data_IF_743804026015
#
_entry.id   IF_743804026015
#
_cell.length_a   1.000
_cell.length_b   1.000
_cell.length_c   1.000
_cell.angle_alpha   90.00
_cell.angle_beta   90.00
_cell.angle_gamma   90.00
#
_symmetry.space_group_name_H-M   'P 1'
#
loop_
_entity.id
_entity.type
_entity.pdbx_description
1 polymer ?
#
# COMPACT_ATOMS: atom_id res chain seq x y z
N UNK A 1 -3.52 -7.52 -6.76
CA UNK A 1 -1.95 -7.72 -6.57
C UNK A 1 -1.88 -8.52 -5.64
N UNK A 2 -0.92 -9.74 -5.56
CA UNK A 2 -0.89 -10.59 -4.54
C UNK A 2 0.80 -10.55 -4.62
N UNK A 3 1.48 -9.73 -3.48
CA UNK A 3 2.79 -9.74 -3.67
C UNK A 3 3.35 -11.22 -3.22
N UNK A 4 4.47 -11.94 -3.99
CA UNK A 4 5.66 -12.65 -3.48
C UNK A 4 5.30 -12.70 -1.52
N UNK A 5 4.55 -13.36 -0.92
CA UNK A 5 4.57 -13.13 0.71
C UNK A 5 6.15 -13.42 1.24
N UNK A 6 7.30 -14.10 1.13
CA UNK A 6 8.81 -14.46 1.77
C UNK A 6 9.61 -13.10 1.33
N UNK A 7 9.76 -11.91 0.69
CA UNK A 7 10.61 -10.50 0.29
C UNK A 7 9.38 -9.63 1.42
N UNK A 8 8.52 -9.94 1.66
CA UNK A 8 7.57 -8.68 2.11
C UNK A 8 7.48 -9.19 3.70
N UNK A 9 7.95 -10.35 4.46
CA UNK A 9 7.88 -10.65 5.74
C UNK A 9 8.74 -9.83 6.33
N UNK A 10 10.35 -10.47 5.36
CA UNK A 10 11.42 -9.66 5.90
C UNK A 10 11.97 -8.51 5.96
N UNK A 11 11.12 -8.17 5.32
CA UNK A 11 11.43 -6.16 5.02
C UNK A 11 10.50 -5.67 6.55
N UNK A 12 9.43 -5.93 6.30
CA UNK A 12 8.42 -5.51 7.40
C UNK A 12 8.57 -5.69 8.95
N UNK A 13 9.30 -6.64 9.25
CA UNK A 13 10.10 -6.79 10.83
C UNK A 13 11.05 -5.78 11.04
N UNK A 14 11.75 -4.99 10.01
CA UNK A 14 12.49 -3.80 9.78
C UNK A 14 11.69 -2.45 10.69
N UNK A 15 10.39 -2.18 10.40
CA UNK A 15 9.78 -1.32 10.48
C UNK A 15 8.70 -1.49 11.99
N UNK A 16 8.36 -2.44 12.39
CA UNK A 16 7.49 -2.87 13.40
C UNK A 16 8.46 -3.24 14.63
N UNK A 17 9.33 -2.50 14.31
CA UNK A 17 10.39 -1.95 15.56
C UNK A 17 10.34 -0.54 15.85
N UNK A 18 10.24 -0.04 14.86
CA UNK A 18 10.12 1.96 15.47
C UNK A 18 9.09 2.32 15.89
N UNK A 19 7.52 1.55 16.14
CA UNK A 19 6.32 2.33 17.00
C UNK A 19 6.18 1.86 18.33
N UNK A 20 6.87 0.36 18.64
CA UNK A 20 6.95 -0.06 19.80
C UNK A 20 8.76 -0.82 20.07
N UNK A 21 9.31 -0.18 20.26
CA UNK A 21 10.61 -0.22 19.96
C UNK A 21 11.28 -1.07 21.04
N UNK A 22 10.59 -0.85 22.32
CA UNK A 22 10.91 -1.24 23.82
C UNK A 22 10.28 -3.32 23.55
N UNK A 23 11.43 -3.99 24.70
CA UNK A 23 11.01 -4.97 24.74
C UNK A 23 10.56 -4.71 26.41
N UNK A 24 8.94 -5.55 26.66
CA UNK A 24 7.83 -5.81 27.26
C UNK A 24 9.10 -6.45 28.49
N UNK A 25 9.20 -5.50 29.58
CA UNK A 25 10.02 -5.75 30.92
C UNK A 25 8.37 -6.31 31.98
N UNK A 26 8.35 -7.54 32.48
CA UNK A 26 7.22 -7.68 33.48
C UNK A 26 7.76 -7.93 34.83
N UNK A 27 7.72 -7.18 35.92
CA UNK A 27 7.90 -7.70 37.02
C UNK A 27 7.82 -9.30 37.51
N UNK A 28 8.67 -9.53 38.15
CA UNK A 28 8.99 -10.70 38.89
C UNK A 28 7.77 -10.98 39.08
N UNK A 29 7.20 -10.15 40.42
CA UNK A 29 6.23 -10.57 41.62
C UNK A 29 4.88 -10.80 40.66
N UNK A 30 4.51 -10.13 39.37
CA UNK A 30 3.71 -10.32 38.26
C UNK A 30 3.34 -11.38 37.50
N UNK A 31 4.58 -11.72 37.08
CA UNK A 31 4.77 -12.91 35.90
C UNK A 31 3.69 -14.12 35.72
N UNK A 32 3.74 -14.75 37.19
CA UNK A 32 2.78 -15.95 37.03
C UNK A 32 0.97 -15.78 36.90
N UNK A 33 0.94 -14.34 37.03
CA UNK A 33 -0.35 -13.59 37.13
C UNK A 33 -1.26 -14.25 35.63
N UNK A 34 -2.22 -14.67 35.93
CA UNK A 34 -3.26 -14.54 34.48
C UNK A 34 -3.42 -13.69 33.97
N UNK A 35 -3.59 -13.56 32.83
CA UNK A 35 -3.44 -12.76 31.71
C UNK A 35 -5.16 -12.19 31.65
N UNK A 36 -5.96 -13.29 31.93
CA UNK A 36 -7.88 -13.45 31.75
C UNK A 36 -8.39 -12.92 33.49
N UNK A 37 -7.25 -12.03 34.47
CA UNK A 37 -7.52 -11.45 34.98
C UNK A 37 -7.25 -9.98 35.01
N UNK A 38 -6.71 -9.41 33.95
CA UNK A 38 -6.73 -8.19 33.41
C UNK A 38 -7.85 -7.59 32.73
N UNK A 39 -8.50 -7.10 32.63
CA UNK A 39 -9.70 -5.98 32.00
C UNK A 39 -9.33 -5.68 30.50
N UNK A 40 -9.23 -6.28 30.06
CA UNK A 40 -9.07 -6.34 27.99
C UNK A 40 -10.07 -6.50 27.17
N UNK A 41 -9.95 -6.06 25.74
CA UNK A 41 -11.19 -5.96 25.20
C UNK A 41 -11.38 -8.10 24.75
N UNK A 42 -11.97 -7.87 24.17
CA UNK A 42 -11.90 -9.18 23.50
C UNK A 42 -11.16 -9.97 22.24
N UNK A 43 -10.76 -8.54 21.40
CA UNK A 43 -9.80 -8.65 20.32
C UNK A 43 -8.80 -8.89 21.02
N UNK A 44 -8.10 -7.79 21.74
CA UNK A 44 -6.47 -8.48 22.45
C UNK A 44 -6.82 -9.59 22.91
N UNK A 45 -7.49 -10.30 23.89
CA UNK A 45 -7.18 -11.39 24.59
C UNK A 45 -7.21 -12.41 23.50
N UNK A 46 -8.17 -12.74 22.59
CA UNK A 46 -7.93 -13.49 21.00
C UNK A 46 -6.42 -13.33 20.37
N UNK A 47 -6.01 -12.15 20.24
CA UNK A 47 -5.05 -12.07 20.16
C UNK A 47 -3.54 -12.78 20.80
N UNK A 48 -3.99 -12.63 21.92
CA UNK A 48 -2.72 -12.84 23.40
C UNK A 48 -3.00 -14.53 23.24
N UNK A 49 -3.93 -15.39 23.38
CA UNK A 49 -4.73 -16.54 23.27
C UNK A 49 -4.05 -17.31 21.91
N UNK A 50 -4.05 -16.69 21.03
CA UNK A 50 -3.70 -16.89 19.60
C UNK A 50 -2.23 -17.51 19.58
N UNK A 51 -1.44 -16.15 20.52
CA UNK A 51 0.16 -16.05 20.17
C UNK A 51 0.70 -16.68 22.02
N UNK A 52 -0.34 -17.39 22.10
CA UNK A 52 0.05 -18.55 23.10
C UNK A 52 0.50 -17.81 24.46
N UNK A 53 -0.16 -16.60 25.17
CA UNK A 53 0.19 -15.76 26.16
C UNK A 53 -1.03 -16.50 26.76
N UNK A 54 -0.65 -16.52 28.24
CA UNK A 54 -1.80 -17.38 28.80
C UNK A 54 -1.31 -16.14 30.48
N UNK A 55 0.16 -16.13 30.87
CA UNK A 55 0.60 -15.36 31.95
C UNK A 55 1.31 -13.88 31.37
N UNK A 56 1.09 -12.84 32.44
CA UNK A 56 1.57 -11.68 32.06
C UNK A 56 3.55 -11.88 31.81
N UNK A 57 3.75 -13.11 32.58
CA UNK A 57 5.57 -13.37 31.93
C UNK A 57 5.54 -13.74 31.10
N UNK A 58 4.62 -14.80 30.24
CA UNK A 58 5.24 -14.69 29.00
C UNK A 58 5.38 -13.65 27.86
N UNK A 59 4.69 -12.52 28.57
CA UNK A 59 5.24 -10.92 27.46
C UNK A 59 6.63 -10.94 27.67
N UNK A 60 7.31 -11.31 28.81
CA UNK A 60 8.57 -10.69 28.81
C UNK A 60 9.46 -10.99 28.16
N UNK A 61 10.38 -9.97 27.64
CA UNK A 61 11.42 -10.01 26.35
C UNK A 61 10.63 -9.88 24.94
N UNK A 62 9.50 -9.86 24.95
CA UNK A 62 8.87 -9.86 23.80
C UNK A 62 8.16 -8.72 23.55
N UNK A 63 8.47 -7.83 22.26
CA UNK A 63 7.96 -6.43 21.68
C UNK A 63 6.32 -6.54 21.63
N UNK A 64 6.02 -5.59 22.07
CA UNK A 64 4.28 -5.16 21.26
C UNK A 64 4.08 -5.24 19.58
N UNK A 65 5.48 -4.77 18.70
CA UNK A 65 5.14 -4.92 18.08
C UNK A 65 4.91 -6.27 17.18
N UNK A 66 5.53 -7.47 18.09
CA UNK A 66 5.55 -8.79 17.61
C UNK A 66 4.20 -9.04 17.13
N UNK A 67 3.16 -8.86 17.96
CA UNK A 67 1.90 -9.07 17.83
C UNK A 67 1.28 -8.65 16.75
N UNK A 68 1.67 -7.56 16.10
CA UNK A 68 1.05 -6.48 15.15
C UNK A 68 0.23 -7.83 13.60
N UNK A 69 0.86 -8.90 13.32
CA UNK A 69 0.73 -10.19 12.22
C UNK A 69 -0.56 -11.06 12.72
N UNK A 70 -0.85 -10.95 13.99
CA UNK A 70 -2.15 -12.02 14.24
C UNK A 70 -3.20 -11.28 13.92
N UNK A 71 -4.01 -12.22 13.47
CA UNK A 71 -5.04 -11.58 12.79
C UNK A 71 -6.25 -11.24 13.68
N UNK A 72 -6.73 -9.89 12.93
CA UNK A 72 -7.17 -9.14 14.01
C UNK A 72 -6.68 -8.71 14.81
N UNK A 73 -5.39 -8.00 14.78
CA UNK A 73 -4.36 -7.27 15.69
C UNK A 73 -4.73 -5.71 15.02
N UNK A 74 -5.35 -5.16 15.44
CA UNK A 74 -4.88 -4.05 14.59
C UNK A 74 -3.95 -3.02 15.31
N UNK A 75 -3.63 -1.52 14.67
CA UNK A 75 -3.15 -0.69 15.95
C UNK A 75 -3.52 -0.30 17.45
N UNK A 76 -4.83 -0.28 17.07
CA UNK A 76 -5.80 0.20 18.61
C UNK A 76 -5.60 -1.50 19.30
N UNK A 77 -5.25 -2.43 19.06
CA UNK A 77 -5.07 -3.50 20.01
C UNK A 77 -3.85 -3.76 20.50
N UNK A 78 -2.55 -2.91 19.74
CA UNK A 78 -1.66 -2.98 20.08
C UNK A 78 -1.18 -1.58 21.21
N UNK A 79 -2.01 -0.89 20.64
CA UNK A 79 -2.03 0.61 22.20
C UNK A 79 -2.46 -0.23 23.25
N UNK A 80 -3.89 -0.78 23.17
CA UNK A 80 -4.43 -1.70 24.42
C UNK A 80 -3.29 -2.33 25.19
N UNK A 81 -2.55 -2.98 24.12
CA UNK A 81 -1.40 -4.14 24.81
C UNK A 81 -0.27 -3.38 25.60
N UNK A 82 0.33 -2.02 24.81
CA UNK A 82 1.41 -0.96 25.99
C UNK A 82 0.97 -0.08 26.99
N UNK A 83 -0.41 0.40 26.54
CA UNK A 83 -1.19 0.55 27.78
C UNK A 83 -1.12 -0.27 28.95
N UNK A 84 -1.61 -1.48 28.85
CA UNK A 84 -1.70 -3.07 29.99
C UNK A 84 -0.37 -2.70 30.27
N UNK A 85 0.62 -3.19 29.43
CA UNK A 85 2.15 -3.46 29.94
C UNK A 85 2.39 -1.86 30.74
N UNK A 86 2.49 -1.03 30.16
CA UNK A 86 2.86 0.32 31.28
C UNK A 86 1.84 0.28 32.66
N UNK A 87 0.50 -0.24 32.46
CA UNK A 87 -0.12 0.09 33.68
C UNK A 87 0.47 -1.30 34.73
N UNK A 88 0.90 -2.51 34.40
CA UNK A 88 1.18 -3.66 35.15
C UNK A 88 3.13 -2.99 35.69
N UNK A 89 3.82 -2.15 34.65
CA UNK A 89 5.21 -1.94 35.35
C UNK A 89 4.91 -0.24 36.29
N UNK A 90 4.15 0.12 35.79
CA UNK A 90 3.69 1.18 36.79
C UNK A 90 3.02 0.59 38.23
N UNK A 91 2.22 -0.12 38.25
CA UNK A 91 1.63 -0.92 39.65
C UNK A 91 2.78 -1.27 40.71
N UNK A 92 4.10 -2.26 39.62
CA UNK A 92 5.12 -2.62 40.43
C UNK A 92 6.26 -1.72 41.03
N UNK A 93 6.21 -0.62 40.27
CA UNK A 93 7.16 0.68 41.11
C UNK A 93 6.50 1.32 42.28
N UNK A 94 4.92 1.27 42.45
CA UNK A 94 3.75 1.56 43.16
C UNK A 94 4.31 0.84 44.38
N UNK A 95 4.26 -0.55 44.14
CA UNK A 95 4.43 -1.50 45.45
C UNK A 95 5.68 -1.76 46.10
N UNK A 96 7.10 -1.18 45.16
CA UNK A 96 8.38 -0.86 45.51
C UNK A 96 8.47 -0.08 46.72
N UNK A 97 7.70 0.76 46.26
CA UNK A 97 7.51 2.65 46.96
C UNK A 97 6.77 2.41 48.43
N UNK A 98 5.31 1.87 48.66
CA UNK A 98 4.92 1.44 49.69
C UNK A 98 5.31 0.33 50.04
N UNK A 99 6.42 0.43 51.09
CA UNK A 99 6.92 -0.44 51.80
C UNK A 99 5.45 -1.58 52.62
N UNK A 100 5.67 -2.83 52.30
CA UNK A 100 5.11 -3.94 53.17
C UNK A 100 3.48 -3.52 53.76
N UNK A 101 3.07 -3.14 52.93
CA UNK A 101 1.42 -3.10 52.91
C UNK A 101 0.79 -4.16 52.35
N UNK A 102 -0.20 -4.75 52.83
CA UNK A 102 -0.78 -6.00 52.34
C UNK A 102 -1.91 -5.66 51.12
N UNK A 103 -1.74 -5.03 50.28
CA UNK A 103 -2.44 -4.87 49.10
C UNK A 103 -3.08 -6.02 48.35
N UNK A 104 -4.13 -6.00 48.45
CA UNK A 104 -4.75 -7.57 47.77
C UNK A 104 -4.29 -7.51 46.23
N UNK A 105 -4.05 -8.82 45.96
CA UNK A 105 -3.50 -9.00 44.55
C UNK A 105 -4.28 -8.74 43.41
N UNK A 106 -6.18 -9.29 44.03
CA UNK A 106 -7.09 -9.42 43.21
C UNK A 106 -7.66 -7.84 43.06
N UNK A 107 -7.31 -6.76 43.51
CA UNK A 107 -8.03 -5.52 43.05
C UNK A 107 -7.06 -4.64 42.04
N UNK A 108 -5.42 -5.20 41.97
CA UNK A 108 -4.30 -5.03 40.85
C UNK A 108 -4.87 -4.67 39.58
N UNK A 109 -5.69 -5.64 38.42
CA UNK A 109 -5.48 -5.21 37.36
C UNK A 109 -7.22 -4.84 37.24
N UNK A 110 -7.63 -5.03 37.98
CA UNK A 110 -8.92 -4.04 38.25
C UNK A 110 -8.95 -2.20 38.06
N UNK A 111 -7.73 -1.82 38.77
CA UNK A 111 -7.92 -0.22 38.77
C UNK A 111 -7.45 0.31 37.29
N UNK A 112 -6.51 -0.19 36.85
CA UNK A 112 -5.92 0.03 35.54
C UNK A 112 -7.15 -0.11 34.53
N UNK A 113 -8.13 -0.52 34.42
CA UNK A 113 -9.31 -0.22 33.43
C UNK A 113 -10.42 0.78 34.00
N UNK A 114 -10.18 1.85 34.93
CA UNK A 114 -10.75 3.12 35.01
C UNK A 114 -10.99 3.88 33.78
N UNK A 115 -12.20 3.16 32.91
CA UNK A 115 -12.76 4.13 32.13
C UNK A 115 -12.34 5.84 32.66
N UNK A 116 -11.32 6.34 31.07
CA UNK A 116 -11.22 7.67 31.16
C UNK A 116 -10.69 7.54 29.73
N UNK A 117 -12.27 7.22 28.65
CA UNK A 117 -12.19 8.52 27.53
C UNK A 117 -11.37 7.77 26.58
N UNK A 118 -11.42 7.10 26.03
CA UNK A 118 -11.40 6.60 24.24
C UNK A 118 -11.53 7.84 23.25
N UNK A 119 -11.80 9.17 23.62
CA UNK A 119 -11.85 10.30 23.06
C UNK A 119 -10.84 11.55 23.30
N UNK A 120 -10.08 11.21 24.25
CA UNK A 120 -9.15 12.15 24.48
C UNK A 120 -7.92 11.83 24.95
N UNK A 121 -7.11 10.71 24.50
CA UNK A 121 -6.31 10.17 24.36
C UNK A 121 -5.07 10.49 22.33
N UNK A 122 -5.79 11.67 21.86
CA UNK A 122 -5.10 11.92 21.18
C UNK A 122 -4.08 12.69 20.99
N UNK A 123 -3.61 13.45 21.83
CA UNK A 123 -2.74 14.26 22.24
C UNK A 123 -1.79 13.82 23.56
N UNK A 124 -1.24 12.99 23.94
CA UNK A 124 -0.51 12.69 24.29
C UNK A 124 0.57 11.48 23.85
N UNK A 125 0.69 10.79 22.72
CA UNK A 125 1.77 10.09 22.21
C UNK A 125 2.84 11.17 21.27
N UNK A 126 3.28 12.75 21.87
CA UNK A 126 3.83 13.56 20.93
C UNK A 126 5.48 13.68 21.58
N UNK A 127 5.78 12.73 22.42
CA UNK A 127 7.29 12.91 23.32
C UNK A 127 8.40 11.76 23.78
N UNK A 128 7.88 10.26 23.12
CA UNK A 128 8.89 9.61 23.89
C UNK A 128 8.93 8.70 22.58
N UNK A 129 10.09 8.47 22.01
CA UNK A 129 10.31 7.71 21.07
C UNK A 129 10.96 8.04 19.94
N UNK A 130 12.24 8.06 19.26
CA UNK A 130 13.60 8.44 17.77
C UNK A 130 12.43 7.47 17.20
N UNK A 131 10.86 7.40 16.57
CA UNK A 131 10.33 6.94 15.57
C UNK A 131 11.18 7.26 14.52
N UNK A 132 10.91 6.43 13.39
CA UNK A 132 11.49 7.14 12.18
C UNK A 132 10.80 7.42 11.20
N UNK A 133 10.58 8.33 11.11
CA UNK A 133 10.12 9.61 10.09
C UNK A 133 10.34 8.75 8.79
N UNK A 134 8.99 8.88 8.24
CA UNK A 134 9.39 9.02 6.53
C UNK A 134 10.73 10.19 6.37
N UNK A 135 11.35 9.29 5.27
CA UNK A 135 12.58 10.73 4.95
C UNK A 135 12.61 10.52 3.36
N UNK A 136 11.97 11.53 2.79
CA UNK A 136 11.66 11.54 1.27
C UNK A 136 12.59 12.31 0.76
N UNK A 137 13.46 11.78 -0.55
CA UNK A 137 14.18 12.34 -0.95
C UNK A 137 13.61 14.38 -1.83
N UNK A 138 14.58 15.19 -2.27
CA UNK A 138 14.03 16.10 -3.09
C UNK A 138 13.86 15.50 -4.41
N UNK A 139 14.53 14.41 -4.87
CA UNK A 139 14.17 13.81 -6.55
C UNK A 139 12.91 13.46 -6.60
N UNK A 140 12.32 12.52 -5.42
CA UNK A 140 11.11 12.17 -5.60
C UNK A 140 9.78 12.72 -4.99
N UNK A 141 10.30 14.20 -3.99
CA UNK A 141 9.10 14.40 -3.29
C UNK A 141 7.96 15.54 -4.26
N UNK A 142 8.44 15.17 -5.27
CA UNK A 142 7.39 16.05 -6.16
C UNK A 142 6.40 15.18 -7.11
N UNK A 143 6.05 13.70 -6.93
CA UNK A 143 5.32 12.78 -7.52
C UNK A 143 4.15 12.94 -6.94
N UNK A 144 3.09 13.11 -7.74
CA UNK A 144 1.79 13.28 -7.14
C UNK A 144 1.36 11.78 -7.20
N UNK A 145 0.10 11.89 -5.70
CA UNK A 145 -0.42 10.57 -5.50
C UNK A 145 -1.67 10.30 -6.62
N UNK A 146 -2.08 11.48 -7.28
CA UNK A 146 -2.98 10.73 -7.83
C UNK A 146 -2.58 9.88 -9.70
N UNK A 147 -1.39 10.26 -10.25
CA UNK A 147 -0.66 9.84 -10.78
C UNK A 147 0.39 8.22 -10.35
N UNK A 148 0.03 8.18 -9.11
CA UNK A 148 1.17 6.46 -8.50
C UNK A 148 0.17 5.37 -8.84
N UNK A 149 0.77 5.03 -8.57
CA UNK A 149 -0.15 2.73 -8.37
C UNK A 149 -0.48 2.88 -6.86
N UNK A 150 -1.15 3.76 -6.42
CA UNK A 150 -1.53 3.53 -4.64
C UNK A 150 -2.71 2.55 -4.59
N UNK A 151 -3.14 2.29 -3.59
CA UNK A 151 -4.61 0.76 -3.17
C UNK A 151 -5.63 2.10 -2.89
N UNK A 152 -6.66 2.34 -3.18
CA UNK A 152 -8.09 2.97 -2.61
C UNK A 152 -8.00 3.56 -1.04
N UNK A 153 -7.09 2.33 -0.46
CA UNK A 153 -7.60 2.73 1.12
C UNK A 153 -6.03 3.75 0.90
N UNK A 154 -4.96 3.53 0.93
CA UNK A 154 -3.70 4.52 0.60
C UNK A 154 -4.58 5.92 -0.09
N UNK A 155 -4.92 6.16 -1.37
CA UNK A 155 -6.22 7.29 -1.34
C UNK A 155 -6.83 7.77 -0.82
N UNK A 156 -7.51 7.13 0.19
CA UNK A 156 -8.16 7.76 1.31
C UNK A 156 -8.04 8.03 2.21
N UNK A 157 -6.16 7.65 3.13
CA UNK A 157 -5.76 8.42 3.85
C UNK A 157 -4.43 9.30 3.35
N UNK A 158 -4.57 10.02 2.11
CA UNK A 158 -3.77 11.13 1.82
C UNK A 158 -4.33 12.33 1.87
N UNK A 159 -5.83 11.36 1.01
CA UNK A 159 -7.18 12.63 1.00
C UNK A 159 -6.94 13.14 2.79
N UNK A 160 -7.01 12.23 3.63
CA UNK A 160 -7.70 12.61 4.99
C UNK A 160 -7.08 13.47 5.45
N UNK A 161 -5.40 13.13 5.27
CA UNK A 161 -4.28 14.16 6.12
C UNK A 161 -4.01 15.30 4.93
N UNK A 162 -4.44 15.74 3.93
CA UNK A 162 -4.25 16.41 2.48
C UNK A 162 -3.22 16.46 2.13
N UNK A 163 -2.47 14.90 1.80
CA UNK A 163 -1.45 14.85 0.72
C UNK A 163 -1.63 15.19 -0.26
N UNK A 164 -0.65 15.55 -1.25
CA UNK A 164 -1.03 15.07 -2.71
C UNK A 164 -0.07 15.02 -3.06
N UNK A 165 0.93 15.14 -2.80
CA UNK A 165 2.51 14.49 -3.22
C UNK A 165 3.38 13.38 -2.00
N UNK A 166 4.30 12.81 -2.52
CA UNK A 166 5.58 11.98 -1.58
C UNK A 166 5.70 13.05 -0.61
N UNK A 167 6.11 14.35 -0.98
CA UNK A 167 6.83 15.92 -0.45
C UNK A 167 6.15 15.36 0.87
N UNK A 168 4.82 15.53 1.04
CA UNK A 168 4.12 15.90 1.83
C UNK A 168 3.96 15.16 3.70
N UNK A 169 4.24 13.71 2.90
CA UNK A 169 4.79 12.53 3.80
C UNK A 169 5.89 12.79 4.47
N UNK A 170 7.15 13.57 4.18
CA UNK A 170 8.45 13.96 4.60
C UNK A 170 7.74 14.75 6.16
N UNK A 171 9.18 13.60 7.44
CA UNK A 171 8.58 13.95 8.82
C UNK A 171 7.50 13.33 9.39
N UNK A 172 6.67 12.84 8.32
CA UNK A 172 5.70 11.89 9.43
C UNK A 172 6.04 10.66 9.81
N UNK A 173 5.73 10.19 10.95
CA UNK A 173 5.79 8.94 11.38
C UNK A 173 4.91 8.52 11.17
N UNK A 174 5.11 6.44 11.16
CA UNK A 174 4.26 5.25 10.82
C UNK A 174 3.50 5.44 12.15
N UNK A 175 3.16 6.02 13.14
CA UNK A 175 2.76 6.12 14.54
C UNK A 175 1.65 7.03 13.91
N UNK A 176 2.28 7.66 13.22
CA UNK A 176 1.29 9.45 13.04
C UNK A 176 -0.01 8.92 12.25
N UNK A 177 0.39 8.20 10.99
CA UNK A 177 -0.12 7.89 10.14
C UNK A 177 -1.36 6.61 10.58
N UNK A 178 -0.86 5.61 11.23
CA UNK A 178 -1.92 4.82 12.08
C UNK A 178 -2.53 5.11 12.89
N UNK A 179 -3.05 6.50 13.26
CA UNK A 179 -3.95 7.07 13.85
C UNK A 179 -4.74 7.48 12.71
N UNK A 180 -4.69 7.57 11.68
CA UNK A 180 -5.48 8.13 10.79
C UNK A 180 -6.70 6.82 10.78
N UNK A 181 -7.60 7.25 10.14
CA UNK A 181 -8.84 6.45 10.05
C UNK A 181 -8.59 5.71 9.28
N UNK A 182 -8.73 4.18 9.44
CA UNK A 182 -8.46 3.57 8.01
C UNK A 182 -7.39 3.42 7.53
N UNK A 183 -6.04 3.36 7.92
CA UNK A 183 -5.05 3.52 8.29
C UNK A 183 -4.86 1.92 8.66
N UNK A 184 -4.09 1.46 8.07
CA UNK A 184 -3.57 -0.24 8.89
C UNK A 184 -2.09 -0.24 8.37
N UNK A 185 -1.39 -1.15 8.73
CA UNK A 185 0.14 -1.68 8.74
C UNK A 185 0.13 -1.70 7.52
N UNK A 186 -0.53 -2.54 6.59
CA UNK A 186 -0.63 -2.60 4.90
C UNK A 186 -0.54 -1.32 4.38
N UNK A 187 -1.39 0.01 4.61
CA UNK A 187 -1.05 0.67 4.12
C UNK A 187 0.01 1.68 4.14
N UNK A 188 0.68 1.47 5.35
CA UNK A 188 1.92 1.89 5.99
C UNK A 188 3.35 1.45 5.07
N UNK A 189 3.02 -0.03 4.56
CA UNK A 189 3.64 -1.12 4.38
C UNK A 189 3.90 -0.14 2.51
N UNK A 190 2.71 -0.01 1.95
CA UNK A 190 2.29 0.18 0.68
C UNK A 190 3.07 1.38 0.28
N UNK A 191 2.96 2.58 1.45
CA UNK A 191 4.06 3.84 1.54
C UNK A 191 5.25 3.73 1.50
N UNK A 192 6.02 2.84 2.60
CA UNK A 192 7.05 2.60 2.12
C UNK A 192 7.41 1.57 0.85
N UNK A 193 7.11 1.01 0.28
CA UNK A 193 6.97 0.15 -1.02
C UNK A 193 7.52 1.20 -1.81
N UNK A 194 6.03 2.07 -2.20
CA UNK A 194 5.96 3.32 -3.05
C UNK A 194 7.26 4.48 -2.99
N UNK A 195 7.38 4.55 -1.69
CA UNK A 195 9.22 5.25 -1.64
C UNK A 195 9.89 4.72 -1.96
N UNK A 196 10.32 3.68 -1.86
CA UNK A 196 11.59 2.60 -2.05
C UNK A 196 11.68 2.58 -3.68
N UNK A 197 10.37 2.23 -4.06
CA UNK A 197 10.33 1.95 -6.02
C UNK A 197 10.36 3.65 -6.47
N UNK A 198 9.98 4.41 -6.10
CA UNK A 198 10.54 5.84 -6.37
C UNK A 198 11.87 6.26 -6.58
N UNK A 199 12.76 5.97 -5.32
CA UNK A 199 14.23 6.14 -4.86
C UNK A 199 14.68 5.43 -6.16
N UNK A 200 14.44 4.15 -6.11
CA UNK A 200 14.89 3.10 -7.39
C UNK A 200 15.05 4.10 -8.50
N UNK A 201 14.07 4.98 -9.42
CA UNK A 201 13.80 5.88 -10.11
C UNK A 201 12.53 4.91 -11.43
N UNK A 202 11.63 4.04 -10.01
CA UNK A 202 10.64 3.74 -11.04
C UNK A 202 9.76 4.25 -11.71
N UNK A 203 9.76 5.32 -11.05
CA UNK A 203 9.20 6.54 -11.76
C UNK A 203 9.48 7.87 -12.14
N UNK A 204 11.13 7.78 -12.22
CA UNK A 204 11.66 8.63 -13.25
C UNK A 204 11.24 8.67 -14.15
N UNK A 205 11.10 10.30 -15.37
CA UNK A 205 10.06 10.12 -16.77
C UNK A 205 11.21 11.15 -17.42
N UNK A 206 13.11 11.53 -16.32
CA UNK A 206 13.59 12.58 -17.37
C UNK A 206 14.68 11.82 -17.99
N UNK A 207 14.80 10.53 -17.51
CA UNK A 207 15.05 9.58 -18.46
C UNK A 207 15.50 9.40 -20.06
N UNK A 208 14.28 9.37 -20.43
CA UNK A 208 13.60 8.95 -21.98
C UNK A 208 14.04 9.92 -23.10
N UNK A 209 15.25 9.15 -24.28
CA UNK A 209 15.33 10.20 -25.37
C UNK A 209 13.95 9.53 -25.96
N UNK A 210 13.63 10.73 -26.84
CA UNK A 210 12.45 10.76 -27.85
C UNK A 210 12.75 9.85 -28.79
N UNK A 211 13.84 9.40 -29.00
CA UNK A 211 14.03 8.01 -30.17
C UNK A 211 13.83 6.96 -29.63
N UNK A 212 14.01 6.77 -28.21
CA UNK A 212 12.99 5.92 -27.48
C UNK A 212 11.94 5.34 -27.21
N UNK A 213 11.26 6.54 -27.08
CA UNK A 213 10.22 6.55 -26.45
C UNK A 213 9.12 5.76 -26.51
N UNK A 214 9.10 5.29 -27.97
CA UNK A 214 7.75 4.37 -28.09
C UNK A 214 8.60 2.70 -27.66
N UNK A 215 9.57 2.53 -28.15
CA UNK A 215 10.14 1.20 -27.21
C UNK A 215 9.85 1.44 -26.08
N UNK A 216 10.04 2.15 -25.56
CA UNK A 216 9.88 2.04 -23.63
C UNK A 216 8.41 1.70 -23.57
N UNK A 217 7.66 3.15 -24.32
CA UNK A 217 6.40 2.70 -24.20
C UNK A 217 5.92 1.10 -24.11
N UNK A 218 6.03 0.20 -24.83
CA UNK A 218 5.45 -1.11 -25.06
C UNK A 218 5.84 -1.66 -24.60
N UNK A 219 7.62 -1.89 -24.20
CA UNK A 219 7.82 -2.72 -22.87
C UNK A 219 6.94 -2.20 -21.71
N UNK A 220 7.15 -1.50 -21.39
CA UNK A 220 6.11 -0.73 -19.52
C UNK A 220 4.93 -1.41 -19.98
N UNK A 221 3.96 -1.30 -20.80
CA UNK A 221 2.52 -1.71 -20.90
C UNK A 221 2.92 -3.17 -20.70
N UNK A 222 3.46 -3.95 -21.68
CA UNK A 222 3.74 -5.14 -21.41
C UNK A 222 4.02 -5.79 -19.83
N UNK A 223 5.17 -5.14 -19.37
CA UNK A 223 5.57 -5.31 -18.09
C UNK A 223 4.00 -4.89 -17.22
N UNK A 224 3.62 -3.98 -17.09
CA UNK A 224 2.33 -3.43 -16.43
C UNK A 224 1.44 -4.46 -16.97
N UNK A 225 0.83 -5.37 -17.82
CA UNK A 225 -0.06 -6.20 -17.79
C UNK A 225 0.77 -7.49 -17.17
N UNK A 226 1.40 -8.21 -17.21
CA UNK A 226 2.02 -8.53 -16.29
C UNK A 226 1.55 -8.56 -14.30
N UNK A 227 1.87 -7.80 -14.36
CA UNK A 227 1.17 -6.82 -12.83
C UNK A 227 -0.06 -6.88 -12.84
N UNK A 228 -1.00 -6.70 -13.69
CA UNK A 228 -2.39 -7.03 -13.52
C UNK A 228 -3.12 -8.11 -13.04
N UNK A 229 -4.36 -8.46 -12.43
CA UNK A 229 -5.23 -9.22 -11.81
C UNK A 229 -4.96 -10.31 -13.13
N UNK A 230 -5.05 -12.01 -13.36
CA UNK A 230 -5.61 -12.67 -14.14
C UNK A 230 -6.58 -12.56 -14.89
N UNK A 231 -7.52 -12.18 -14.47
CA UNK A 231 -9.30 -12.13 -14.57
C UNK A 231 -9.18 -10.14 -15.38
N UNK A 232 -8.27 -9.34 -14.88
CA UNK A 232 -8.40 -7.59 -15.53
C UNK A 232 -6.89 -8.22 -16.65
N UNK A 233 -6.66 -9.17 -16.89
CA UNK A 233 -5.72 -9.29 -18.04
C UNK A 233 -6.01 -10.20 -18.99
N UNK A 234 -6.64 -11.00 -18.76
CA UNK A 234 -7.47 -11.89 -19.58
C UNK A 234 -8.47 -10.98 -20.15
N UNK A 235 -9.25 -9.98 -19.93
CA UNK A 235 -10.35 -9.16 -20.15
C UNK A 235 -9.59 -8.10 -21.14
N UNK A 236 -8.50 -7.47 -21.06
CA UNK A 236 -7.94 -6.66 -21.60
C UNK A 236 -7.11 -7.10 -22.97
N UNK A 237 -6.34 -8.57 -22.94
CA UNK A 237 -6.19 -9.16 -24.05
C UNK A 237 -7.35 -9.90 -25.19
N UNK A 238 -8.20 -9.87 -24.77
CA UNK A 238 -9.03 -10.17 -25.43
C UNK A 238 -9.92 -8.65 -26.10
N UNK A 239 -9.93 -8.04 -25.37
CA UNK A 239 -10.79 -6.52 -25.88
C UNK A 239 -9.30 -5.62 -26.84
N UNK A 240 -7.70 -6.27 -27.01
CA UNK A 240 -7.02 -5.84 -27.70
C UNK A 240 -6.80 -6.63 -28.80
N UNK A 241 -7.32 -8.10 -28.55
CA UNK A 241 -7.54 -8.74 -30.03
C UNK A 241 -8.43 -8.94 -30.60
N UNK A 242 -9.19 -7.67 -30.74
CA UNK A 242 -10.59 -7.46 -31.07
C UNK A 242 -12.24 -7.61 -30.72
N UNK A 243 -12.27 -8.41 -29.44
CA UNK A 243 -13.39 -8.36 -28.90
C UNK A 243 -14.12 -7.33 -28.52
N UNK A 244 -15.79 -7.12 -28.30
CA UNK A 244 -16.39 -6.42 -27.85
C UNK A 244 -16.69 -7.11 -25.91
N UNK A 245 -17.10 -6.00 -25.64
CA UNK A 245 -17.33 -5.95 -24.49
C UNK A 245 -18.79 -7.53 -23.95
N UNK A 246 -19.71 -7.00 -24.97
CA UNK A 246 -20.31 -8.06 -24.91
C UNK A 246 -20.10 -9.44 -25.19
N UNK A 247 -18.97 -9.63 -26.13
CA UNK A 247 -19.05 -11.46 -26.57
C UNK A 247 -17.47 -11.55 -25.43
N UNK A 248 -16.90 -10.61 -24.70
CA UNK A 248 -15.99 -11.10 -23.72
C UNK A 248 -16.88 -11.25 -22.33
N UNK A 249 -18.35 -10.94 -22.33
CA UNK A 249 -19.52 -10.74 -21.76
C UNK A 249 -19.46 -12.50 -21.30
N UNK A 250 -20.31 -12.87 -22.84
CA UNK A 250 -20.49 -13.93 -22.94
C UNK A 250 -20.08 -15.49 -22.98
N UNK A 251 -18.61 -15.04 -23.33
CA UNK A 251 -17.79 -16.18 -23.43
C UNK A 251 -17.48 -16.16 -21.31
N UNK A 252 -17.37 -15.08 -20.67
CA UNK A 252 -17.15 -15.38 -19.14
C UNK A 252 -18.37 -15.49 -18.62
N UNK A 253 -19.62 -15.97 -18.85
CA UNK A 253 -20.78 -15.59 -18.03
C UNK A 253 -20.73 -14.26 -17.31
N UNK A 254 -20.91 -13.20 -17.44
CA UNK A 254 -21.24 -11.84 -17.12
C UNK A 254 -21.41 -11.12 -18.43
N UNK A 255 -22.11 -9.78 -17.49
CA UNK A 255 -22.33 -8.53 -18.26
C UNK A 255 -21.86 -8.00 -19.52
N UNK A 256 -21.97 -7.27 -19.82
CA UNK A 256 -21.24 -6.14 -20.77
C UNK A 256 -20.60 -5.11 -19.93
N UNK A 257 -21.56 -4.55 -18.72
CA UNK A 257 -21.52 -3.82 -17.94
C UNK A 257 -20.11 -3.89 -17.05
N UNK A 258 -20.08 -5.33 -16.82
CA UNK A 258 -19.21 -5.71 -15.42
C UNK A 258 -17.68 -6.22 -15.84
N UNK A 259 -17.81 -6.28 -17.55
CA UNK A 259 -16.65 -6.39 -18.10
C UNK A 259 -15.92 -5.05 -18.40
N UNK A 260 -16.50 -4.20 -18.46
CA UNK A 260 -16.04 -2.54 -19.23
C UNK A 260 -15.52 -2.05 -17.60
N UNK A 261 -16.35 -2.33 -16.97
CA UNK A 261 -15.59 -1.63 -15.61
C UNK A 261 -14.41 -2.50 -14.95
N UNK A 262 -14.38 -3.70 -15.24
CA UNK A 262 -12.99 -4.31 -15.09
C UNK A 262 -11.73 -4.17 -15.78
N UNK A 263 -12.06 -3.53 -17.37
CA UNK A 263 -11.13 -3.21 -18.64
C UNK A 263 -11.07 -1.67 -18.12
N UNK A 264 -11.78 -1.40 -18.06
CA UNK A 264 -11.79 0.61 -17.54
C UNK A 264 -10.51 0.61 -16.54
N UNK A 265 -10.79 -0.42 -15.43
CA UNK A 265 -9.90 -0.25 -14.18
C UNK A 265 -8.61 -0.88 -14.17
N UNK A 266 -8.42 -1.92 -15.16
CA UNK A 266 -7.08 -2.05 -15.78
C UNK A 266 -6.27 -1.55 -16.55
N UNK A 267 -7.43 -0.54 -17.43
CA UNK A 267 -6.63 0.44 -18.15
C UNK A 267 -6.12 1.39 -17.07
N UNK A 268 -6.96 1.91 -16.18
CA UNK A 268 -6.34 3.19 -15.48
C UNK A 268 -4.94 2.46 -14.59
N UNK A 269 -4.86 1.02 -13.84
CA UNK A 269 -3.45 0.57 -13.12
C UNK A 269 -2.68 0.64 -14.27
N UNK A 270 -2.78 0.00 -15.62
CA UNK A 270 -1.86 0.19 -16.52
C UNK A 270 -1.03 1.99 -16.28
N UNK A 271 -2.07 2.99 -16.47
CA UNK A 271 -1.23 4.08 -16.62
C UNK A 271 -0.99 4.63 -15.49
N UNK A 272 -0.93 3.82 -14.53
CA UNK A 272 -0.53 4.24 -13.04
C UNK A 272 1.22 3.59 -12.41
N UNK A 273 1.09 2.16 -13.28
CA UNK A 273 1.59 1.49 -12.74
C UNK A 273 3.05 1.97 -12.78
N UNK A 274 3.72 3.04 -13.43
CA UNK A 274 5.22 3.18 -13.75
C UNK A 274 4.55 4.71 -13.14
N UNK A 275 3.93 5.05 -12.39
CA UNK A 275 3.83 6.65 -12.35
C UNK A 275 3.46 7.44 -13.18
N UNK A 276 3.99 8.58 -13.78
CA UNK A 276 3.48 9.95 -14.80
C UNK A 276 4.42 9.02 -16.06
N UNK A 277 5.51 8.03 -16.07
CA UNK A 277 6.09 7.73 -17.05
C UNK A 277 5.32 7.29 -18.58
N UNK A 278 4.31 6.54 -18.15
CA UNK A 278 3.38 5.71 -19.44
C UNK A 278 2.53 7.43 -20.04
N UNK A 279 1.97 8.03 -19.14
CA UNK A 279 1.33 9.50 -19.61
C UNK A 279 2.38 10.79 -20.42
N UNK A 280 3.66 10.58 -20.18
CA UNK A 280 4.39 11.59 -20.99
C UNK A 280 4.69 10.68 -22.05
N UNK A 281 4.91 9.25 -21.91
CA UNK A 281 5.19 8.83 -23.02
C UNK A 281 4.03 8.97 -24.16
N UNK A 282 2.85 8.47 -23.70
CA UNK A 282 2.17 8.70 -24.34
C UNK A 282 1.65 9.82 -25.22
N UNK A 283 1.73 11.14 -24.42
CA UNK A 283 1.93 12.44 -24.25
C UNK A 283 3.68 13.03 -25.72
N UNK A 284 4.44 12.27 -26.10
CA UNK A 284 5.94 12.18 -26.98
C UNK A 284 5.34 11.43 -28.07
N UNK A 285 4.76 10.80 -27.92
CA UNK A 285 3.88 10.19 -29.55
C UNK A 285 3.11 10.83 -29.92
N UNK A 286 1.90 11.18 -29.07
CA UNK A 286 0.99 12.11 -29.81
C UNK A 286 1.67 13.49 -30.44
N UNK A 287 2.71 14.17 -29.78
CA UNK A 287 3.60 15.09 -30.18
C UNK A 287 4.46 14.35 -31.50
N UNK A 288 4.85 12.91 -31.66
CA UNK A 288 5.68 12.83 -32.91
C UNK A 288 4.51 12.86 -34.48
N UNK A 289 3.59 12.15 -33.80
CA UNK A 289 2.14 11.74 -34.77
C UNK A 289 1.89 13.00 -35.35
N UNK A 290 1.92 14.17 -34.59
CA UNK A 290 1.44 15.54 -34.71
C UNK A 290 2.54 15.66 -35.73
N UNK A 291 4.15 16.07 -35.78
CA UNK A 291 4.98 16.02 -36.77
C UNK A 291 5.17 15.81 -37.90
N UNK A 292 4.88 13.96 -37.87
CA UNK A 292 5.18 12.97 -38.78
C UNK A 292 3.56 13.30 -40.12
N UNK A 293 3.02 14.24 -39.21
CA UNK A 293 1.45 14.68 -40.37
C UNK A 293 0.66 13.26 -40.61
N UNK A 294 0.22 12.01 -39.73
CA UNK A 294 0.11 11.22 -39.50
C UNK A 294 -1.40 11.55 -38.81
N UNK A 295 -2.36 11.14 -39.34
CA UNK A 295 -3.48 11.43 -39.05
C UNK A 295 -3.62 10.04 -37.59
N UNK A 296 -3.59 9.03 -37.76
CA UNK A 296 -3.35 7.44 -37.02
C UNK A 296 -1.92 7.11 -36.48
N UNK A 297 -2.18 6.70 -35.58
CA UNK A 297 -1.42 5.62 -35.18
C UNK A 297 -1.07 4.55 -35.96
N UNK A 298 -0.56 3.73 -36.55
CA UNK A 298 -0.67 2.58 -37.27
C UNK A 298 0.31 1.29 -36.92
N UNK A 299 0.03 0.50 -37.13
CA UNK A 299 1.39 -0.97 -37.25
C UNK A 299 2.51 -1.06 -37.69
N UNK A 300 2.76 -0.03 -38.75
CA UNK A 300 3.59 -0.08 -39.51
C UNK A 300 4.17 1.48 -38.95
N UNK A 301 3.77 2.16 -38.74
CA UNK A 301 4.32 3.36 -38.37
C UNK A 301 5.15 3.38 -36.68
N UNK A 302 4.07 2.47 -36.17
CA UNK A 302 4.76 1.92 -34.75
C UNK A 302 6.28 0.78 -35.15
N UNK A 303 6.32 -0.07 -36.12
CA UNK A 303 7.36 -0.24 -36.36
C UNK A 303 8.47 0.01 -36.56
N UNK A 304 8.07 1.02 -37.13
CA UNK A 304 9.56 1.84 -37.81
C UNK A 304 10.00 3.25 -36.66
N UNK A 305 9.08 3.10 -35.87
CA UNK A 305 9.40 3.93 -34.57
C UNK A 305 10.26 3.31 -33.64
N UNK A 306 9.93 1.97 -33.14
CA UNK A 306 10.54 0.93 -32.15
C UNK A 306 11.65 0.56 -32.90
N UNK A 307 11.79 0.45 -34.28
CA UNK A 307 13.05 -0.31 -35.02
C UNK A 307 13.38 -1.39 -34.65
N UNK A 308 14.92 -1.76 -34.23
CA UNK A 308 15.39 -2.98 -33.76
C UNK A 308 14.99 -3.49 -32.01
N UNK A 309 15.10 -2.12 -31.69
CA UNK A 309 14.49 -2.52 -29.75
C UNK A 309 12.98 -3.52 -29.71
N UNK A 310 12.81 -4.12 -31.17
CA UNK A 310 11.66 -4.67 -31.18
C UNK A 310 11.62 -6.36 -30.73
N UNK A 311 12.81 -7.20 -30.37
CA UNK A 311 12.64 -8.19 -30.67
C UNK A 311 12.38 -9.28 -29.26
N UNK A 312 12.09 -8.34 -28.18
CA UNK A 312 11.54 -8.57 -27.04
C UNK A 312 9.72 -8.50 -26.63
N UNK A 313 9.07 -7.94 -27.68
CA UNK A 313 8.13 -7.60 -27.40
C UNK A 313 6.73 -8.59 -27.26
N UNK A 314 6.56 -9.52 -26.63
CA UNK A 314 5.15 -10.76 -26.88
C UNK A 314 4.11 -10.24 -27.91
N UNK A 315 3.20 -9.27 -27.81
CA UNK A 315 2.19 -8.45 -28.15
C UNK A 315 2.13 -8.46 -29.85
N UNK A 316 1.70 -8.38 -30.63
CA UNK A 316 1.98 -7.89 -32.07
C UNK A 316 1.69 -6.37 -32.65
N UNK A 317 2.26 -5.51 -33.10
CA UNK A 317 1.89 -4.12 -33.57
C UNK A 317 0.44 -4.43 -33.53
N UNK A 318 -0.99 -4.59 -33.80
CA UNK A 318 -1.61 -3.91 -33.86
C UNK A 318 -2.55 -4.04 -33.05
N UNK A 319 -1.98 -5.55 -31.75
CA UNK A 319 -2.40 -5.62 -30.09
C UNK A 319 -1.54 -4.04 -29.31
N UNK A 320 -0.71 -3.83 -29.50
CA UNK A 320 -0.07 -2.08 -29.20
C UNK A 320 -1.04 -1.48 -29.63
N UNK A 321 -0.67 -1.37 -31.18
CA UNK A 321 -2.05 0.32 -31.51
C UNK A 321 -3.22 -0.08 -30.95
N UNK A 322 -3.72 -1.14 -30.68
CA UNK A 322 -5.23 -1.25 -30.01
C UNK A 322 -5.25 -1.07 -28.58
N UNK A 323 -3.83 -1.54 -28.00
CA UNK A 323 -3.96 -1.14 -26.50
C UNK A 323 -3.40 0.55 -25.54
N UNK A 324 -2.70 1.13 -26.87
CA UNK A 324 -2.36 2.75 -26.69
C UNK A 324 -3.66 3.60 -26.56
N UNK A 325 -4.70 3.10 -28.39
CA UNK A 325 -6.43 3.45 -28.20
C UNK A 325 -6.97 3.73 -27.17
N UNK A 326 -6.95 2.35 -26.53
CA UNK A 326 -7.71 2.10 -25.32
C UNK A 326 -7.26 2.76 -23.59
N UNK A 327 -5.95 3.07 -23.66
CA UNK A 327 -5.54 3.66 -22.73
C UNK A 327 -5.16 5.06 -22.68
N UNK A 328 -5.30 5.67 -24.18
CA UNK A 328 -5.57 7.18 -24.39
C UNK A 328 -6.63 7.13 -26.23
N UNK A 329 -7.41 7.14 -25.82
CA UNK A 329 -8.58 7.73 -26.99
C UNK A 329 -8.23 8.87 -27.65
N UNK A 330 -7.08 9.70 -27.20
CA UNK A 330 -6.90 10.91 -28.28
C UNK A 330 -6.05 10.72 -29.35
N UNK A 331 -5.33 9.41 -29.28
CA UNK A 331 -4.46 9.23 -29.93
C UNK A 331 -4.99 8.38 -31.41
N UNK A 332 -6.06 8.39 -31.30
CA UNK A 332 -7.06 7.76 -32.69
C UNK A 332 -8.23 8.45 -33.04
N UNK A 333 -7.64 9.55 -32.99
CA UNK A 333 -9.14 10.37 -33.46
C UNK A 333 -9.59 10.74 -34.99
N UNK A 334 -9.77 9.30 -35.51
CA UNK A 334 -10.80 9.17 -36.45
C UNK A 334 -11.24 7.87 -36.53
N UNK A 335 -11.15 7.01 -35.72
CA UNK A 335 -11.63 5.39 -35.62
C UNK A 335 -12.61 5.46 -34.44
N UNK A 336 -13.18 6.30 -33.54
CA UNK A 336 -13.88 6.90 -32.84
C UNK A 336 -15.74 6.14 -32.85
N UNK A 337 -15.72 6.09 -34.43
CA UNK A 337 -16.99 5.67 -34.67
C UNK A 337 -17.60 4.21 -35.22
N UNK A 338 -16.22 3.35 -34.85
CA UNK A 338 -16.93 1.88 -35.04
C UNK A 338 -16.92 0.53 -33.93
N UNK A 339 -16.14 1.32 -32.49
CA UNK A 339 -16.34 0.61 -31.91
C UNK A 339 -17.57 1.13 -30.80
N UNK A 340 -18.88 1.80 -30.66
CA UNK A 340 -19.72 2.03 -29.97
C UNK A 340 -20.84 1.54 -30.02
N UNK A 341 -21.00 0.20 -30.40
CA UNK A 341 -22.29 -0.72 -30.96
C UNK A 341 -21.95 -2.00 -30.08
#
# INVERSE_FOLDING_TARGET
MAVPHGKFEKRMVAFEFRCFPKRIEIPVALRDQPFDTCQTSARLAHVLRRSGVRVLGDLQGRKVGDFAWQKNCGFNTLHELDSLVRGVQSLAENVSRAGNGTYSRRRACCAAAQRRRLGKAHALHRKAGTEANFSIPKSVCKLQFDELPITRRLAGVVRSIGARTLGDLNGLSACELLQCKNCYWHTVAEIEQLIERAIAGEFDAKRIEESEAAAELLTLLEQGMAKLSRRENQFLLARIRGLTFAEIGRRFGLTRARVHQVTVKALDTLRKTWGPRVPLLLDMMKHRLSLSNASELTPALLEQWVGESSRCLRLSRQAHVRLIAELDADILLATKREFLC
#
